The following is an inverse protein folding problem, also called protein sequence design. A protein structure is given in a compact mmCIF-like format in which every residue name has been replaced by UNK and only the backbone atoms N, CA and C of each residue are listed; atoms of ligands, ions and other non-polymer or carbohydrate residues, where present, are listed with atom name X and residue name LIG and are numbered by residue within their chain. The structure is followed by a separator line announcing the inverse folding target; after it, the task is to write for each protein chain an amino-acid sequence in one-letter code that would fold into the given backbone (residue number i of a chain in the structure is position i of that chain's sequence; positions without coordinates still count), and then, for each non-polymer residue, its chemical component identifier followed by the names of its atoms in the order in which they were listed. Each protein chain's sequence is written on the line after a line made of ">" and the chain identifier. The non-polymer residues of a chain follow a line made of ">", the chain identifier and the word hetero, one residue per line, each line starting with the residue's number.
data_IF_428269994708
#
_entry.id   IF_428269994708
#
_cell.length_a   1.000
_cell.length_b   1.000
_cell.length_c   1.000
_cell.angle_alpha   90.00
_cell.angle_beta   90.00
_cell.angle_gamma   90.00
#
_symmetry.space_group_name_H-M   'P 1'
#
loop_
_entity.id
_entity.type
_entity.pdbx_description
1 polymer ?
#
# COMPACT_ATOMS: atom_id res chain seq x y z
N UNK A 1 -21.50 -6.94 3.90
CA UNK A 1 -21.99 -5.73 4.28
C UNK A 1 -21.44 -4.46 4.28
N UNK A 2 -21.07 -3.50 4.08
CA UNK A 2 -20.74 -2.91 4.14
C UNK A 2 -19.88 -1.93 5.81
N UNK A 3 -18.76 -1.17 5.67
CA UNK A 3 -18.98 -1.30 6.81
C UNK A 3 -19.62 0.00 6.88
N UNK A 4 -20.25 0.52 8.25
CA UNK A 4 -21.19 1.81 8.55
C UNK A 4 -19.73 2.83 8.22
N UNK A 5 -18.68 3.06 8.67
CA UNK A 5 -18.18 4.19 9.08
C UNK A 5 -17.48 4.69 7.29
N UNK A 6 -17.37 3.66 6.36
CA UNK A 6 -17.11 3.54 5.15
C UNK A 6 -18.75 3.91 4.39
N UNK A 7 -19.75 3.36 4.82
CA UNK A 7 -20.94 3.94 4.05
C UNK A 7 -21.20 5.13 3.98
N UNK A 8 -20.72 5.63 5.11
CA UNK A 8 -21.21 8.09 5.32
C UNK A 8 -20.22 8.22 4.17
N UNK A 9 -19.25 7.67 3.66
CA UNK A 9 -18.37 8.21 2.70
C UNK A 9 -18.12 7.96 1.59
N UNK A 10 -19.65 6.49 1.47
CA UNK A 10 -19.02 6.11 -0.49
C UNK A 10 -20.51 7.40 -0.97
N UNK A 11 -19.71 7.83 -2.49
CA UNK A 11 -19.95 8.66 -3.26
C UNK A 11 -20.55 7.07 -4.29
N UNK A 12 -19.88 6.25 -4.53
CA UNK A 12 -20.44 5.76 -5.75
C UNK A 12 -19.71 4.23 -5.67
N UNK A 13 -20.34 3.01 -5.36
CA UNK A 13 -19.89 1.45 -5.75
C UNK A 13 -19.72 1.76 -7.33
N UNK A 14 -17.86 1.51 -7.31
CA UNK A 14 -17.46 1.69 -9.34
C UNK A 14 -17.59 -0.08 -9.61
N UNK A 15 -16.45 -1.01 -9.02
CA UNK A 15 -16.62 -2.08 -9.38
C UNK A 15 -16.05 -3.18 -8.44
N UNK A 16 -16.39 -4.89 -7.91
CA UNK A 16 -15.35 -5.39 -7.79
C UNK A 16 -13.73 -5.39 -8.26
N UNK A 17 -13.11 -5.09 -7.31
CA UNK A 17 -11.39 -5.13 -7.88
C UNK A 17 -10.73 -6.45 -7.43
N UNK A 18 -11.39 -7.53 -7.48
CA UNK A 18 -10.82 -8.57 -7.51
C UNK A 18 -11.06 -10.04 -6.01
N UNK A 19 -10.31 -11.08 -6.08
CA UNK A 19 -11.17 -11.39 -5.10
C UNK A 19 -9.92 -13.05 -4.94
N UNK A 20 -8.92 -12.36 -4.03
CA UNK A 20 -7.96 -14.08 -3.55
C UNK A 20 -7.85 -14.47 -2.21
N UNK A 21 -6.68 -15.77 -2.38
CA UNK A 21 -6.91 -16.12 -1.04
C UNK A 21 -7.01 -15.70 0.43
N UNK A 22 -6.47 -14.67 0.67
CA UNK A 22 -6.22 -13.83 2.15
C UNK A 22 -7.59 -12.92 1.67
N UNK A 23 -7.78 -12.02 0.93
CA UNK A 23 -9.04 -10.97 0.91
C UNK A 23 -9.70 -10.57 -0.35
N UNK A 24 -10.84 -9.73 -0.54
CA UNK A 24 -11.64 -9.20 -1.05
C UNK A 24 -10.91 -7.97 -1.72
N UNK A 25 -11.00 -7.39 -2.58
CA UNK A 25 -11.29 -5.83 -3.19
C UNK A 25 -12.40 -5.48 -3.90
N UNK A 26 -12.92 -4.46 -3.36
CA UNK A 26 -13.52 -3.75 -3.90
C UNK A 26 -13.18 -2.30 -4.37
N UNK A 27 -13.69 -1.69 -5.66
CA UNK A 27 -13.55 -0.53 -5.65
C UNK A 27 -14.58 0.73 -5.74
N UNK A 28 -14.47 1.63 -4.75
CA UNK A 28 -15.04 2.86 -4.22
C UNK A 28 -14.94 3.91 -4.78
N UNK A 29 -15.67 5.30 -5.19
CA UNK A 29 -15.82 6.50 -5.15
C UNK A 29 -15.47 6.93 -3.61
N UNK A 30 -14.55 7.08 -2.52
CA UNK A 30 -14.80 7.77 -1.36
C UNK A 30 -14.94 9.56 -1.17
N UNK A 31 -15.45 9.56 -0.30
CA UNK A 31 -14.74 11.40 0.40
C UNK A 31 -14.58 11.26 1.90
N UNK A 32 -14.74 10.12 2.35
CA UNK A 32 -14.50 10.16 3.57
C UNK A 32 -13.52 8.59 3.92
N UNK A 33 -11.85 8.70 4.56
CA UNK A 33 -11.14 8.14 4.56
C UNK A 33 -10.73 7.67 6.18
N UNK A 34 -11.42 6.70 6.67
CA UNK A 34 -10.74 6.26 8.00
C UNK A 34 -9.29 5.77 7.95
N UNK A 35 -8.31 5.54 9.22
CA UNK A 35 -7.41 5.47 9.28
C UNK A 35 -6.45 5.79 10.34
N UNK A 36 -5.52 5.30 10.86
CA UNK A 36 -4.62 5.59 11.20
C UNK A 36 -4.28 7.40 11.60
N UNK A 37 -4.68 7.56 12.67
CA UNK A 37 -4.21 9.47 12.77
C UNK A 37 -5.46 9.86 12.64
N UNK A 38 -6.58 9.51 12.85
CA UNK A 38 -8.03 9.52 12.52
C UNK A 38 -8.55 9.68 10.66
N UNK A 39 -9.66 10.11 11.05
CA UNK A 39 -10.83 10.15 9.42
C UNK A 39 -10.15 11.47 8.57
N UNK A 40 -9.83 11.57 7.59
CA UNK A 40 -9.82 12.64 6.57
C UNK A 40 -11.03 12.70 5.82
N UNK A 41 -11.68 13.75 5.93
CA UNK A 41 -13.01 14.10 4.68
C UNK A 41 -12.41 14.54 3.51
N UNK A 42 -12.57 14.22 2.21
CA UNK A 42 -12.38 15.24 1.10
C UNK A 42 -13.30 15.74 0.43
N UNK A 43 -13.04 16.84 -0.17
CA UNK A 43 -14.25 17.49 -1.02
C UNK A 43 -14.96 16.81 -2.24
N UNK A 44 -13.51 16.38 -3.12
CA UNK A 44 -13.81 15.07 -4.23
C UNK A 44 -13.72 13.63 -4.10
N UNK A 45 -13.87 12.56 -4.57
CA UNK A 45 -14.32 11.59 -4.46
C UNK A 45 -12.87 11.03 -4.88
N UNK A 46 -12.11 9.96 -3.98
CA UNK A 46 -11.10 9.37 -4.16
C UNK A 46 -11.38 8.23 -4.92
N UNK A 47 -10.97 7.53 -5.94
CA UNK A 47 -10.73 5.85 -6.25
C UNK A 47 -10.41 5.71 -5.79
N UNK A 48 -10.97 4.51 -4.97
CA UNK A 48 -10.17 3.95 -3.57
C UNK A 48 -10.07 2.46 -3.63
N UNK A 49 -9.15 1.75 -3.88
CA UNK A 49 -9.34 0.09 -3.06
C UNK A 49 -9.51 -0.15 -2.08
N UNK A 50 -10.39 -0.78 -1.85
CA UNK A 50 -10.84 -1.66 -0.25
C UNK A 50 -10.81 -2.87 -0.12
N UNK A 51 -9.18 -3.33 0.27
CA UNK A 51 -9.04 -4.91 0.11
C UNK A 51 -9.34 -4.78 1.75
N UNK A 52 -10.08 -6.03 1.61
CA UNK A 52 -11.00 -6.69 3.37
C UNK A 52 -10.70 -8.21 3.43
N UNK A 53 -9.89 -8.14 4.49
CA UNK A 53 -9.69 -9.89 5.16
C UNK A 53 -10.51 -11.05 5.29
N UNK A 54 -10.73 -11.97 4.54
CA UNK A 54 -11.35 -12.72 5.04
C UNK A 54 -11.51 -13.42 6.76
N UNK A 55 -10.32 -13.39 6.85
CA UNK A 55 -9.97 -14.07 8.44
C UNK A 55 -9.83 -12.61 9.13
N UNK A 56 -10.93 -11.47 9.85
CA UNK A 56 -10.35 -10.10 10.23
C UNK A 56 -9.82 -10.95 11.86
N UNK A 57 -8.84 -10.54 11.72
CA UNK A 57 -7.69 -10.55 13.60
C UNK A 57 -7.66 -9.15 13.47
N UNK A 58 -8.09 -8.89 14.66
CA UNK A 58 -8.09 -7.20 15.20
C UNK A 58 -6.83 -6.51 15.16
N UNK A 59 -6.89 -5.45 14.46
CA UNK A 59 -5.73 -4.45 14.13
C UNK A 59 -5.08 -4.59 12.84
N UNK A 60 -5.35 -5.99 12.30
CA UNK A 60 -4.66 -6.40 11.11
C UNK A 60 -4.61 -5.05 9.65
N UNK A 61 -6.13 -4.48 9.71
CA UNK A 61 -5.90 -3.99 8.34
C UNK A 61 -4.91 -2.48 9.05
N UNK A 62 -4.72 -2.13 10.37
CA UNK A 62 -3.63 -1.04 10.43
C UNK A 62 -2.43 -1.51 10.18
N UNK A 63 -2.37 -2.90 10.43
CA UNK A 63 -0.66 -3.69 10.27
C UNK A 63 -0.85 -3.86 9.08
N UNK A 64 -1.46 -4.13 7.97
CA UNK A 64 -1.03 -4.31 6.59
C UNK A 64 -1.10 -2.48 5.92
N UNK A 65 -1.87 -1.95 6.53
CA UNK A 65 -1.82 -0.24 6.17
C UNK A 65 -0.17 0.52 6.58
N UNK A 66 0.18 -0.10 7.59
CA UNK A 66 1.39 0.34 7.85
C UNK A 66 2.59 -0.90 7.05
N UNK A 67 2.36 -1.81 6.85
CA UNK A 67 3.32 -2.82 5.71
C UNK A 67 3.26 -2.18 4.54
N UNK A 68 2.24 -1.77 3.92
CA UNK A 68 1.75 -0.67 2.59
C UNK A 68 2.15 0.39 2.29
N UNK A 69 2.42 1.14 3.57
CA UNK A 69 3.15 2.62 3.83
C UNK A 69 4.73 2.92 3.60
N UNK A 70 5.19 1.56 4.54
CA UNK A 70 6.76 1.19 4.48
C UNK A 70 7.26 0.91 3.58
N UNK A 71 6.57 0.06 2.71
CA UNK A 71 6.87 -0.63 1.23
C UNK A 71 7.00 1.33 0.04
N UNK A 72 6.04 1.35 0.36
CA UNK A 72 5.83 3.02 -0.25
C UNK A 72 6.47 3.64 -0.32
N UNK A 73 7.10 4.01 1.34
CA UNK A 73 8.35 5.27 1.35
C UNK A 73 9.79 4.53 1.40
N UNK A 74 9.87 3.23 1.22
CA UNK A 74 10.97 2.95 0.47
C UNK A 74 11.19 2.79 -1.05
N UNK A 75 10.58 2.99 -1.78
CA UNK A 75 9.83 2.94 -2.94
C UNK A 75 9.98 4.44 -3.31
N UNK A 76 9.37 5.68 -2.35
CA UNK A 76 9.60 7.04 -2.79
C UNK A 76 11.34 7.27 -2.50
N UNK A 77 11.85 6.71 -1.77
CA UNK A 77 13.16 6.91 -1.77
C UNK A 77 14.00 6.11 -2.91
N UNK A 78 13.95 5.03 -3.68
CA UNK A 78 14.42 4.59 -4.49
C UNK A 78 14.09 4.88 -5.87
N UNK A 79 12.96 5.72 -6.24
CA UNK A 79 12.69 6.42 -7.47
C UNK A 79 13.02 8.00 -7.40
N UNK A 80 13.23 8.31 -5.91
CA UNK A 80 14.16 9.42 -5.88
C UNK A 80 15.32 9.82 -5.93
N UNK A 81 16.18 8.49 -6.20
CA UNK A 81 17.56 8.61 -6.07
C UNK A 81 17.25 7.56 -7.73
N UNK A 82 16.43 7.52 -8.16
CA UNK A 82 16.58 7.37 -9.80
C UNK A 82 16.84 5.86 -10.06
N UNK A 83 16.85 5.18 -9.02
CA UNK A 83 17.00 3.42 -9.11
C UNK A 83 16.29 2.68 -10.85
N UNK A 84 15.32 3.46 -10.26
CA UNK A 84 13.47 3.04 -11.74
C UNK A 84 13.25 4.25 -11.92
N UNK A 85 12.38 4.45 -13.05
CA UNK A 85 11.86 5.74 -13.83
C UNK A 85 10.09 5.97 -13.60
N UNK A 86 9.44 4.74 -13.00
CA UNK A 86 8.17 4.83 -13.02
C UNK A 86 7.85 4.20 -11.44
N UNK A 87 6.65 4.65 -10.59
CA UNK A 87 6.56 4.37 -9.33
C UNK A 87 5.65 2.88 -9.66
N UNK A 88 5.30 2.22 -8.93
CA UNK A 88 5.30 0.54 -8.89
C UNK A 88 4.34 0.43 -7.68
N UNK A 89 4.21 1.13 -6.58
CA UNK A 89 3.24 0.82 -5.26
C UNK A 89 2.55 2.11 -5.46
N UNK A 90 0.75 1.95 -5.22
CA UNK A 90 -0.20 2.07 -5.28
C UNK A 90 0.08 3.47 -4.26
N UNK A 91 -0.42 4.53 -3.83
CA UNK A 91 -0.54 4.88 -2.12
C UNK A 91 -1.59 4.56 -0.84
N UNK A 92 -1.12 4.04 -0.24
CA UNK A 92 -2.48 3.50 0.79
C UNK A 92 -2.87 5.01 1.85
N UNK A 93 -4.18 4.81 1.74
CA UNK A 93 -5.00 6.01 2.04
C UNK A 93 -5.35 6.06 3.00
N UNK A 94 -5.76 4.98 3.44
CA UNK A 94 -6.02 4.72 5.09
C UNK A 94 -6.41 3.00 5.35
N UNK A 95 -7.07 2.94 6.82
CA UNK A 95 -7.68 1.57 6.81
C UNK A 95 -8.43 1.37 8.01
N UNK A 96 -9.22 0.54 8.12
CA UNK A 96 -10.28 0.13 8.83
C UNK A 96 -9.78 -1.10 9.56
N UNK A 97 -10.02 -0.94 11.12
CA UNK A 97 -10.26 -1.67 11.94
C UNK A 97 -11.01 -1.58 13.08
N UNK A 98 -11.86 -2.51 13.24
CA UNK A 98 -12.80 -2.54 14.18
C UNK A 98 -13.26 -3.98 14.66
N UNK A 99 -13.53 -3.94 15.74
CA UNK A 99 -13.49 -4.89 16.94
C UNK A 99 -15.24 -5.02 17.35
N UNK A 100 -16.15 -4.22 16.67
CA UNK A 100 -17.38 -4.40 17.08
C UNK A 100 -18.37 -6.45 16.93
N UNK A 101 -19.75 -6.11 16.78
CA UNK A 101 -20.40 -7.11 16.36
C UNK A 101 -20.22 -7.86 14.67
N UNK A 102 -19.58 -6.99 14.10
CA UNK A 102 -19.20 -7.56 12.48
C UNK A 102 -17.52 -6.79 12.72
N UNK A 103 -16.79 -7.70 12.84
CA UNK A 103 -15.43 -6.97 13.06
C UNK A 103 -14.68 -7.22 11.28
N UNK A 104 -14.43 -6.20 10.57
CA UNK A 104 -13.64 -5.17 10.05
C UNK A 104 -12.23 -4.82 9.48
N UNK A 105 -11.71 -5.54 9.10
CA UNK A 105 -10.14 -5.33 8.73
C UNK A 105 -9.51 -4.89 7.32
N UNK A 106 -9.28 -3.96 7.44
CA UNK A 106 -9.44 -3.15 5.48
C UNK A 106 -8.25 -2.56 5.56
N UNK A 107 -7.22 -2.66 4.38
CA UNK A 107 -6.60 -1.60 3.91
C UNK A 107 -7.13 -0.45 2.85
N UNK A 108 -7.04 0.48 3.20
CA UNK A 108 -7.16 1.09 1.53
C UNK A 108 -6.70 1.96 0.75
N UNK A 109 -6.51 1.70 -0.16
CA UNK A 109 -5.51 2.51 -1.35
C UNK A 109 -5.80 2.89 -2.58
N UNK A 110 -4.88 3.62 -2.85
CA UNK A 110 -5.24 4.12 -4.72
C UNK A 110 -5.63 2.93 -5.55
N UNK A 111 -6.77 3.20 -6.38
CA UNK A 111 -7.07 2.02 -7.02
C UNK A 111 -6.00 2.34 -8.46
N UNK A 112 -5.18 1.23 -8.91
CA UNK A 112 -4.39 0.68 -9.77
C UNK A 112 -5.25 0.17 -10.75
N UNK A 113 -5.39 1.35 -11.97
CA UNK A 113 -6.03 0.86 -13.18
C UNK A 113 -5.17 -0.11 -14.21
N UNK A 114 -5.74 -0.89 -14.67
CA UNK A 114 -5.39 -1.81 -15.65
C UNK A 114 -5.92 -3.20 -15.46
N UNK A 115 -5.24 -4.56 -16.20
CA UNK A 115 -5.52 -6.10 -16.10
C UNK A 115 -4.53 -6.32 -14.99
N UNK A 116 -5.08 -7.33 -13.73
CA UNK A 116 -4.06 -8.40 -13.30
C UNK A 116 -3.56 -9.18 -13.87
N UNK A 117 -2.51 -9.27 -13.81
CA UNK A 117 -1.51 -10.69 -14.60
C UNK A 117 -1.51 -10.37 -15.57
N UNK A 118 -0.32 -10.96 -16.14
CA UNK A 118 0.15 -11.51 -17.11
C UNK A 118 0.86 -12.81 -17.70
N UNK A 119 0.78 -13.76 -18.40
CA UNK A 119 2.08 -14.71 -18.93
C UNK A 119 3.68 -14.19 -18.71
N UNK A 120 4.37 -15.18 -17.68
CA UNK A 120 5.97 -15.16 -17.60
C UNK A 120 6.27 -15.35 -19.02
N UNK A 121 5.79 -16.34 -20.12
CA UNK A 121 6.27 -16.88 -21.02
C UNK A 121 4.92 -16.85 -22.18
N UNK A 122 5.33 -16.08 -23.69
CA UNK A 122 4.42 -16.24 -25.09
C UNK A 122 5.14 -17.36 -25.85
N UNK A 123 4.00 -17.96 -26.45
CA UNK A 123 4.55 -18.52 -27.74
C UNK A 123 4.80 -17.61 -29.17
N UNK A 124 5.53 -18.26 -29.43
CA UNK A 124 6.52 -17.76 -30.63
C UNK A 124 6.00 -18.22 -31.86
N UNK A 125 5.98 -17.37 -32.97
CA UNK A 125 5.40 -17.90 -34.34
C UNK A 125 6.58 -18.90 -34.78
N UNK A 126 6.24 -20.36 -34.45
CA UNK A 126 7.32 -21.32 -34.47
C UNK A 126 7.27 -22.01 -34.42
N UNK A 127 6.39 -21.97 -32.99
CA UNK A 127 6.37 -23.14 -31.66
C UNK A 127 7.49 -22.88 -30.47
N UNK A 128 8.61 -21.96 -30.68
CA UNK A 128 9.27 -21.48 -29.52
C UNK A 128 8.37 -20.38 -28.31
N UNK A 129 9.78 -20.24 -27.31
CA UNK A 129 8.57 -19.88 -26.14
C UNK A 129 9.33 -18.50 -25.65
N UNK A 130 8.85 -17.48 -26.17
CA UNK A 130 9.60 -16.16 -25.48
C UNK A 130 9.52 -15.51 -24.12
N UNK A 131 10.09 -15.07 -23.07
CA UNK A 131 10.02 -15.02 -22.15
C UNK A 131 9.40 -13.29 -22.21
N UNK A 132 8.44 -13.02 -21.04
CA UNK A 132 7.99 -11.92 -20.78
C UNK A 132 8.67 -11.24 -19.88
N UNK A 133 9.09 -9.77 -20.38
CA UNK A 133 9.96 -8.71 -19.51
C UNK A 133 9.04 -7.75 -18.75
N UNK A 134 9.01 -8.09 -17.79
CA UNK A 134 8.65 -6.66 -17.46
C UNK A 134 9.30 -5.55 -16.86
N UNK A 135 9.34 -4.49 -17.93
CA UNK A 135 10.20 -3.38 -17.33
C UNK A 135 10.62 -3.08 -15.85
N UNK A 136 11.64 -2.78 -15.65
CA UNK A 136 12.18 -2.30 -13.94
C UNK A 136 11.75 -3.08 -13.16
N UNK A 137 11.01 -4.54 -13.30
CA UNK A 137 10.95 -5.63 -12.65
C UNK A 137 12.45 -5.96 -11.43
N UNK A 138 13.00 -6.59 -12.23
CA UNK A 138 14.52 -7.30 -11.93
C UNK A 138 14.99 -6.19 -10.25
N UNK A 139 15.28 -5.04 -11.02
CA UNK A 139 15.81 -3.84 -10.37
C UNK A 139 15.13 -3.60 -8.77
N UNK A 140 13.88 -3.73 -9.13
CA UNK A 140 12.32 -3.53 -8.12
C UNK A 140 12.52 -4.64 -6.67
N UNK A 141 12.78 -5.95 -7.21
CA UNK A 141 13.03 -6.88 -6.39
C UNK A 141 14.09 -7.08 -6.33
N UNK A 142 15.56 -6.91 -6.26
CA UNK A 142 16.82 -6.59 -5.61
C UNK A 142 16.71 -5.14 -4.94
N UNK A 143 16.44 -4.40 -5.08
CA UNK A 143 16.19 -2.96 -4.08
C UNK A 143 15.49 -3.38 -2.81
N UNK A 144 14.12 -3.89 -2.83
CA UNK A 144 13.55 -4.51 -1.22
C UNK A 144 13.99 -5.11 -1.11
N UNK A 145 14.46 -6.64 -1.43
CA UNK A 145 15.20 -7.82 -1.15
C UNK A 145 16.64 -7.37 -0.51
N UNK A 146 17.33 -6.57 -0.89
CA UNK A 146 18.43 -5.58 -0.38
C UNK A 146 18.04 -5.18 1.23
N UNK A 147 16.64 -4.62 1.21
CA UNK A 147 16.12 -3.94 2.51
C UNK A 147 15.57 -4.97 3.52
N UNK A 148 15.40 -5.81 3.02
CA UNK A 148 15.12 -7.16 3.50
C UNK A 148 13.08 -7.39 3.14
N UNK A 149 12.47 -6.61 2.18
CA UNK A 149 10.98 -6.97 2.16
C UNK A 149 11.37 -8.01 0.36
N UNK A 150 10.42 -9.03 0.95
CA UNK A 150 10.47 -9.71 -0.51
C UNK A 150 9.19 -9.74 -1.33
N UNK A 151 9.49 -8.68 -2.19
CA UNK A 151 8.26 -8.23 -3.24
C UNK A 151 8.09 -8.68 -4.11
N UNK A 152 8.84 -10.17 -4.57
CA UNK A 152 8.50 -11.30 -5.68
C UNK A 152 8.46 -12.03 -5.19
N UNK A 153 7.94 -12.45 -3.95
CA UNK A 153 6.78 -13.69 -3.12
C UNK A 153 5.60 -13.61 -3.95
N UNK A 154 4.87 -14.72 -3.95
CA UNK A 154 3.30 -14.57 -4.22
C UNK A 154 3.03 -13.39 -5.66
N UNK A 155 3.86 -13.24 -6.53
CA UNK A 155 4.00 -13.20 -8.08
C UNK A 155 3.64 -13.85 -9.07
N UNK A 156 3.36 -15.28 -8.78
CA UNK A 156 2.81 -16.35 -9.61
C UNK A 156 1.80 -16.99 -9.53
N UNK A 157 1.09 -17.79 -10.23
CA UNK A 157 0.28 -18.91 -9.70
C UNK A 157 0.90 -19.93 -9.36
N UNK A 158 0.10 -20.15 -8.28
CA UNK A 158 0.43 -21.66 -7.56
C UNK A 158 0.58 -22.46 -8.44
N UNK A 159 -0.11 -22.65 -9.20
CA UNK A 159 -0.84 -23.92 -10.28
C UNK A 159 0.21 -24.73 -11.10
N UNK A 160 0.68 -23.78 -12.04
CA UNK A 160 2.35 -23.50 -12.78
C UNK A 160 3.15 -22.62 -13.23
N UNK A 161 2.96 -21.50 -11.80
CA UNK A 161 4.12 -20.17 -12.23
C UNK A 161 3.79 -19.38 -13.52
N UNK A 162 3.07 -19.94 -14.19
CA UNK A 162 3.22 -19.25 -15.85
C UNK A 162 2.52 -17.74 -15.73
N UNK A 163 1.82 -17.53 -14.86
CA UNK A 163 0.83 -16.55 -15.03
C UNK A 163 1.09 -15.94 -13.93
N UNK A 164 1.21 -14.14 -13.98
CA UNK A 164 1.86 -13.23 -12.38
C UNK A 164 0.53 -12.69 -11.88
N UNK A 165 0.64 -12.89 -11.19
CA UNK A 165 -0.38 -12.07 -10.07
C UNK A 165 -0.12 -10.97 -9.25
N UNK A 166 -1.03 -9.98 -8.53
CA UNK A 166 -0.50 -9.03 -7.30
C UNK A 166 -0.47 -7.57 -8.24
N UNK A 167 -0.07 -7.84 -9.81
CA UNK A 167 0.35 -7.11 -10.59
C UNK A 167 -0.44 -6.90 -11.36
N UNK A 168 -0.20 -5.17 -11.42
CA UNK A 168 -1.78 -4.49 -12.57
C UNK A 168 -0.94 -3.97 -13.75
N UNK A 169 -1.36 -4.32 -15.31
CA UNK A 169 -0.47 -3.75 -16.31
C UNK A 169 -1.43 -2.95 -16.80
N UNK A 170 -0.92 -1.46 -17.23
CA UNK A 170 -2.32 -0.21 -17.77
C UNK A 170 -2.67 -0.84 -18.91
N UNK A 171 -1.19 -1.39 -19.88
CA UNK A 171 -1.76 -2.11 -21.23
C UNK A 171 -0.90 -3.17 -21.90
N UNK A 172 -2.34 -4.29 -21.70
CA UNK A 172 -1.38 -5.49 -21.76
C UNK A 172 -1.21 -5.82 -23.09
N UNK A 173 -1.92 -5.47 -23.93
CA UNK A 173 -2.68 -6.18 -25.07
C UNK A 173 -1.60 -6.19 -26.61
N UNK A 174 -0.43 -5.06 -26.01
CA UNK A 174 0.30 -5.39 -27.74
C UNK A 174 2.07 -6.05 -26.83
N UNK A 175 2.06 -7.12 -26.92
CA UNK A 175 3.14 -7.87 -26.39
C UNK A 175 4.18 -7.63 -27.85
N UNK A 176 5.32 -6.64 -27.45
CA UNK A 176 6.15 -5.83 -28.65
C UNK A 176 6.38 -7.85 -29.39
N UNK A 177 6.85 -7.58 -30.67
CA UNK A 177 8.13 -9.31 -31.14
C UNK A 177 8.78 -9.41 -30.22
N UNK A 178 9.04 -8.54 -29.31
CA UNK A 178 10.83 -8.67 -28.40
C UNK A 178 10.28 -9.17 -27.01
N UNK A 179 8.70 -8.93 -26.38
CA UNK A 179 8.71 -9.97 -25.11
C UNK A 179 8.26 -9.11 -24.07
N UNK A 180 9.09 -7.88 -24.47
CA UNK A 180 9.19 -6.43 -23.29
C UNK A 180 7.82 -5.80 -23.25
N UNK A 181 7.16 -5.73 -21.83
CA UNK A 181 6.19 -5.31 -21.30
C UNK A 181 6.11 -3.82 -21.00
N UNK A 182 4.69 -2.87 -21.07
CA UNK A 182 5.06 -1.57 -20.58
C UNK A 182 5.77 -1.00 -19.39
N UNK A 183 6.61 -0.62 -19.00
CA UNK A 183 6.73 0.09 -17.36
C UNK A 183 5.53 0.20 -16.56
N UNK A 184 4.21 0.37 -16.98
CA UNK A 184 3.45 1.46 -16.40
C UNK A 184 2.45 -0.14 -15.98
N UNK A 185 3.34 -0.41 -14.86
CA UNK A 185 2.47 -1.47 -13.66
C UNK A 185 2.41 -1.04 -12.66
N UNK A 186 2.12 -2.10 -11.58
CA UNK A 186 1.58 -1.34 -10.29
C UNK A 186 1.67 -2.67 -8.84
N UNK A 187 2.44 -3.19 -8.25
CA UNK A 187 2.23 -4.34 -7.04
C UNK A 187 0.98 -3.91 -6.34
N UNK A 188 0.18 -4.52 -5.87
CA UNK A 188 -1.10 -4.42 -5.56
C UNK A 188 -1.18 -4.90 -3.83
N UNK A 189 -0.60 -5.74 -3.66
CA UNK A 189 -0.58 -6.95 -2.58
C UNK A 189 0.33 -6.82 -1.66
N UNK A 190 0.41 -6.56 -0.04
CA UNK A 190 1.71 -6.45 0.83
C UNK A 190 1.08 -7.38 1.92
N UNK A 191 0.38 -8.57 2.12
CA UNK A 191 -0.15 -9.36 3.12
C UNK A 191 1.44 -9.85 3.51
N UNK A 192 1.13 -10.43 4.67
CA UNK A 192 2.53 -11.25 5.25
C UNK A 192 3.04 -12.60 4.02
N UNK A 193 2.27 -13.16 3.56
CA UNK A 193 2.80 -13.60 2.21
C UNK A 193 2.78 -13.71 0.79
N UNK A 194 2.24 -12.27 0.12
CA UNK A 194 2.68 -11.42 -0.73
C UNK A 194 3.54 -10.18 -0.83
N UNK A 195 4.53 -10.47 0.15
CA UNK A 195 5.62 -9.65 0.84
C UNK A 195 6.71 -9.35 2.07
N UNK A 196 7.02 -10.97 2.29
CA UNK A 196 7.68 -11.16 3.26
C UNK A 196 8.85 -10.17 4.16
N UNK A 197 8.55 -9.67 5.26
CA UNK A 197 9.23 -8.63 5.65
C UNK A 197 10.51 -9.44 7.04
N UNK A 198 11.55 -9.12 6.99
CA UNK A 198 12.49 -9.10 7.37
C UNK A 198 13.09 -7.99 8.54
N UNK A 199 12.09 -7.56 9.69
CA UNK A 199 12.18 -6.11 10.13
C UNK A 199 13.54 -6.21 10.88
N UNK A 200 14.19 -6.62 11.57
CA UNK A 200 15.65 -6.76 11.49
C UNK A 200 16.49 -6.30 10.79
N UNK A 201 16.25 -6.87 9.22
CA UNK A 201 17.02 -6.12 7.85
C UNK A 201 16.81 -5.14 8.02
N UNK A 202 15.61 -4.59 7.97
CA UNK A 202 14.90 -3.25 7.40
C UNK A 202 15.64 -2.34 8.54
N UNK A 203 15.45 -2.61 9.82
CA UNK A 203 15.52 -1.70 10.80
C UNK A 203 17.37 -1.35 10.76
N UNK A 204 18.14 -1.80 10.53
CA UNK A 204 19.54 -2.40 9.90
C UNK A 204 19.64 -1.20 8.72
N UNK A 205 19.02 -1.07 7.77
CA UNK A 205 18.83 -0.76 6.37
C UNK A 205 18.45 0.59 6.92
N UNK A 206 17.48 1.05 7.71
CA UNK A 206 17.02 2.61 7.77
C UNK A 206 18.09 3.25 8.83
N UNK A 207 18.53 2.54 9.76
CA UNK A 207 20.04 3.02 10.81
C UNK A 207 21.39 3.16 9.83
N UNK A 208 21.15 2.36 8.57
CA UNK A 208 22.75 2.47 7.77
C UNK A 208 22.75 3.69 7.30
N UNK A 209 21.08 4.00 6.15
CA UNK A 209 21.11 5.08 5.65
C UNK A 209 20.29 5.70 6.09
N UNK A 210 20.68 6.56 7.85
CA UNK A 210 19.81 7.61 8.03
C UNK A 210 19.90 8.79 6.98
N UNK A 211 21.27 9.24 7.17
CA UNK A 211 21.35 10.63 6.70
C UNK A 211 20.90 10.67 5.09
N UNK A 212 20.81 9.50 4.22
CA UNK A 212 20.78 9.50 2.72
C UNK A 212 18.69 9.63 2.96
N UNK A 213 18.81 8.96 3.68
CA UNK A 213 16.93 8.91 3.85
C UNK A 213 16.65 9.90 4.59
N UNK A 214 17.40 10.71 5.57
CA UNK A 214 16.74 12.13 5.91
C UNK A 214 16.61 13.01 4.65
N UNK A 215 17.72 13.26 4.03
CA UNK A 215 17.88 14.21 3.11
C UNK A 215 17.07 14.11 1.62
N UNK A 216 16.58 12.95 1.38
CA UNK A 216 15.28 12.39 0.46
C UNK A 216 13.75 12.36 0.93
N UNK A 217 14.00 12.28 1.64
CA UNK A 217 12.22 11.75 2.73
C UNK A 217 11.69 12.62 3.48
N UNK A 218 12.92 13.31 4.29
CA UNK A 218 13.01 14.37 5.42
C UNK A 218 12.28 13.39 6.69
N UNK A 219 12.98 14.11 7.93
CA UNK A 219 13.11 13.59 9.00
C UNK A 219 12.21 12.87 9.39
N UNK A 220 10.56 13.84 9.40
CA UNK A 220 9.30 12.94 9.68
C UNK A 220 8.87 11.42 8.73
N UNK A 221 9.48 11.45 7.97
CA UNK A 221 9.00 10.47 7.41
C UNK A 221 10.10 9.07 7.77
N UNK A 222 11.25 9.39 7.62
CA UNK A 222 12.72 8.67 8.09
C UNK A 222 11.89 8.40 9.98
N UNK A 223 11.63 8.84 10.35
CA UNK A 223 10.92 8.51 11.75
C UNK A 223 9.72 7.75 12.24
N UNK A 224 9.07 8.30 10.74
CA UNK A 224 7.56 7.09 10.98
C UNK A 224 7.56 6.00 10.80
N UNK A 225 8.64 5.58 10.07
CA UNK A 225 9.31 4.44 8.84
C UNK A 225 10.26 3.48 10.78
N UNK A 226 11.12 4.28 11.22
CA UNK A 226 11.44 3.57 12.13
C UNK A 226 10.74 3.19 13.23
N UNK A 227 9.40 3.99 13.80
CA UNK A 227 8.75 3.98 14.56
C UNK A 227 7.31 2.39 13.81
N UNK A 228 6.93 2.76 12.32
CA UNK A 228 6.56 1.78 12.16
C UNK A 228 7.37 0.11 11.99
N UNK A 229 8.49 0.06 11.85
CA UNK A 229 9.38 -1.36 11.98
C UNK A 229 9.10 -1.79 13.36
N UNK A 230 9.37 -0.82 14.30
CA UNK A 230 9.36 -1.39 15.50
C UNK A 230 7.91 -1.76 15.70
N UNK A 231 6.93 -0.95 15.77
CA UNK A 231 5.80 -1.71 15.84
C UNK A 231 5.30 -3.05 15.25
N UNK A 232 5.53 -3.06 14.02
CA UNK A 232 5.40 -4.60 13.34
C UNK A 232 6.21 -5.91 13.70
N UNK A 233 7.11 -4.98 14.09
CA UNK A 233 8.17 -6.05 14.88
C UNK A 233 7.69 -6.79 15.77
N UNK A 234 7.41 -7.96 16.12
CA UNK A 234 6.45 -8.45 17.42
C UNK A 234 7.99 -8.33 18.54
N UNK A 235 8.96 -8.59 18.43
CA UNK A 235 10.27 -8.28 19.47
C UNK A 235 10.61 -7.35 19.88
N UNK A 236 9.92 -6.06 19.28
CA UNK A 236 9.91 -4.56 19.60
C UNK A 236 8.94 -4.28 20.12
N UNK A 237 7.68 -4.60 19.28
CA UNK A 237 5.94 -4.78 19.94
C UNK A 237 5.68 -4.13 21.51
N UNK A 238 5.99 -4.98 22.26
CA UNK A 238 5.60 -5.25 23.58
C UNK A 238 6.28 -4.07 24.60
N UNK A 239 7.66 -3.58 23.79
CA UNK A 239 8.38 -2.25 24.60
C UNK A 239 7.84 -1.23 23.75
N UNK A 240 7.41 -1.04 22.70
CA UNK A 240 6.29 0.20 21.97
C UNK A 240 5.44 0.99 22.99
N UNK A 241 6.34 1.97 23.62
CA UNK A 241 5.74 3.22 24.79
C UNK A 241 4.53 3.48 23.93
N UNK A 242 3.67 4.53 24.92
CA UNK A 242 2.42 5.12 24.34
C UNK A 242 2.66 6.52 23.77
N UNK A 243 3.98 6.99 23.92
CA UNK A 243 4.56 8.60 23.50
C UNK A 243 4.57 8.05 22.10
N UNK A 244 5.88 6.65 21.95
CA UNK A 244 6.14 6.28 21.01
C UNK A 244 4.56 5.98 19.33
N UNK A 245 3.31 5.59 20.03
CA UNK A 245 2.10 5.27 19.53
C UNK A 245 1.61 6.28 19.41
N UNK A 246 1.68 7.54 20.29
CA UNK A 246 0.87 8.96 19.66
C UNK A 246 2.03 9.84 18.41
N UNK A 247 3.51 9.28 18.86
CA UNK A 247 4.32 10.40 17.64
C UNK A 247 3.96 9.35 16.49
N UNK A 248 3.91 7.91 16.32
CA UNK A 248 3.51 7.19 15.02
C UNK A 248 2.54 7.46 14.43
N UNK A 249 1.22 7.92 15.53
CA UNK A 249 -0.41 8.10 15.00
C UNK A 249 0.05 9.22 14.48
N UNK A 250 0.81 10.14 14.95
CA UNK A 250 0.13 11.71 14.47
C UNK A 250 1.45 12.18 13.37
N UNK A 251 2.65 11.06 12.75
CA UNK A 251 3.14 11.00 11.33
C UNK A 251 2.71 10.24 10.59
N UNK A 252 1.88 9.54 10.60
CA UNK A 252 0.94 8.91 9.54
C UNK A 252 -0.17 9.17 9.40
N UNK A 253 -0.92 10.16 10.55
CA UNK A 253 -1.55 11.41 9.79
C UNK A 253 -1.15 12.23 9.06
N UNK A 254 -0.42 13.01 9.37
CA UNK A 254 0.59 13.85 8.21
C UNK A 254 1.21 13.23 7.15
N UNK A 255 1.41 11.82 7.05
CA UNK A 255 1.60 11.60 5.86
C UNK A 255 0.38 11.25 4.77
N UNK A 256 -1.03 10.87 5.10
CA UNK A 256 -2.03 10.59 4.56
C UNK A 256 -2.53 11.66 4.06
N UNK A 257 -2.18 13.28 4.61
CA UNK A 257 -2.86 14.41 4.28
C UNK A 257 -2.44 14.73 2.98
N UNK A 258 -0.96 14.99 2.82
CA UNK A 258 -0.52 15.02 0.91
C UNK A 258 -0.74 13.65 -0.08
N UNK A 259 -0.81 12.76 0.47
CA UNK A 259 -1.31 11.63 -0.31
C UNK A 259 -2.32 12.10 -0.91
N UNK A 260 -3.26 12.45 -0.41
CA UNK A 260 -4.53 13.17 -0.75
C UNK A 260 -4.78 14.34 -1.00
N UNK A 261 -3.69 15.47 -1.23
CA UNK A 261 -3.94 16.69 -1.57
C UNK A 261 -3.99 16.88 -2.75
N UNK A 262 -3.79 15.82 -3.89
CA UNK A 262 -3.98 15.90 -4.98
C UNK A 262 -6.21 15.66 -5.65
N UNK A 263 -6.28 15.35 -4.27
CA UNK A 263 -8.05 15.19 -4.21
C UNK A 263 -8.69 16.02 -3.81
N UNK A 264 -7.91 16.80 -2.87
CA UNK A 264 -8.24 18.06 -2.40
C UNK A 264 -8.31 19.20 -2.20
N UNK A 265 -7.36 19.64 -3.28
CA UNK A 265 -7.16 21.01 -4.13
C UNK A 265 -7.64 21.56 -5.34
N UNK A 266 -9.08 21.58 -5.48
CA UNK A 266 -9.94 21.93 -6.56
C UNK A 266 -11.45 22.59 -6.62
N UNK A 267 -11.66 23.17 -4.93
CA UNK A 267 -12.73 23.58 -4.98
C UNK A 267 -12.78 25.13 -4.44
N UNK A 268 -12.79 25.83 -5.25
CA UNK A 268 -13.24 27.11 -5.09
C UNK A 268 -12.37 27.94 -4.65
N UNK A 269 -12.52 29.42 -6.02
CA UNK A 269 -11.68 30.66 -5.64
C UNK A 269 -11.99 31.43 -4.13
N UNK A 270 -11.09 31.86 -3.55
CA UNK A 270 -11.10 32.93 -2.39
C UNK A 270 -12.22 32.31 -1.14
N UNK A 271 -11.63 31.41 -0.76
CA UNK A 271 -11.75 31.91 1.12
C UNK A 271 -10.13 31.32 2.29
N UNK A 272 -10.13 32.06 3.07
CA UNK A 272 -9.02 31.48 3.60
C UNK A 272 -9.67 30.83 5.12
N UNK A 273 -9.68 29.77 4.21
CA UNK A 273 -10.21 28.42 5.25
C UNK A 273 -9.45 27.68 5.24
N UNK A 274 -9.34 26.30 6.01
CA UNK A 274 -8.39 25.06 5.74
C UNK A 274 -9.03 24.05 4.98
N UNK A 275 -8.74 23.43 3.62
CA UNK A 275 -9.48 23.05 2.78
C UNK A 275 -9.86 20.89 3.29
N UNK A 276 -10.16 20.98 4.69
CA UNK A 276 -10.49 19.87 5.29
C UNK A 276 -11.16 19.97 6.83
N UNK A 277 -11.64 18.88 7.28
CA UNK A 277 -12.17 18.93 8.77
C UNK A 277 -11.90 17.52 8.71
N UNK A 278 -11.08 17.55 10.15
CA UNK A 278 -10.55 16.65 11.27
C UNK A 278 -11.28 16.32 12.34
N UNK A 279 -12.32 15.12 11.71
CA UNK A 279 -12.80 14.44 13.27
C UNK A 279 -11.91 13.34 13.54
N UNK A 280 -10.75 14.11 14.56
CA UNK A 280 -9.67 13.23 15.62
C UNK A 280 -10.40 12.55 16.30
N UNK A 281 -10.93 11.72 16.13
CA UNK A 281 -11.57 10.91 17.01
C UNK A 281 -10.40 9.85 17.22
N UNK A 282 -9.54 9.34 18.53
CA UNK A 282 -8.61 8.61 18.45
C UNK A 282 -8.88 7.29 18.10
N UNK A 283 -7.83 6.65 17.24
CA UNK A 283 -8.42 5.40 16.60
C UNK A 283 -7.97 4.33 17.73
N UNK A 284 -8.84 3.28 17.82
CA UNK A 284 -8.35 2.44 18.91
C UNK A 284 -7.42 1.00 18.44
N UNK A 285 -6.21 1.56 18.04
CA UNK A 285 -5.06 1.33 17.30
C UNK A 285 -4.25 0.55 18.37
N UNK A 286 -4.43 0.12 19.70
CA UNK A 286 -4.16 -0.01 20.96
C UNK A 286 -4.03 -1.80 21.44
N UNK A 287 -5.07 -1.99 20.32
CA UNK A 287 -5.48 -3.60 20.38
C UNK A 287 -4.88 -4.25 18.98
N UNK A 288 -4.08 -4.93 18.54
CA UNK A 288 -4.10 -5.61 17.56
C UNK A 288 -3.50 -7.14 18.38
N UNK A 289 -4.13 -8.23 18.43
CA UNK A 289 -3.31 -9.52 18.46
C UNK A 289 -2.36 -9.80 18.87
N UNK A 290 -2.39 -10.50 20.04
CA UNK A 290 -1.17 -11.52 19.99
C UNK A 290 -1.55 -12.80 18.97
N UNK A 291 -0.66 -13.40 17.88
CA UNK A 291 -0.89 -14.63 16.76
C UNK A 291 -1.90 -14.31 15.87
#
# INVERSE_FOLDING_TARGET
>A
MLDPTLEEGVIEYVRDGGFGGEAAVTVYLLNKLPGIGGTIRTHEGVVTAVRVEHSPVPGSGHLMFLRHMLVKKLEDYFFREKIYKYAHIPRPLGSISRQDDKPIEACLYEWAFGNEGFPWEVSEYGGGKLPVRLRDWNQFVDQFHRVGIDVGADVADSNDAKVSKNIIHQFPFDYPHEGDLSPIWKHIDFGPASAPMDYEKIMRFLCDNREPLIDVLRGERYRMMVLATKYLDWSTRNTFSDYEFGELETLVGYYRLPSLHHHISRGGCNSNGQPYSEDISPTLFRHAPSR
#
